data_IF_508704954251
#
_entry.id   IF_508704954251
#
_cell.length_a   1.000
_cell.length_b   1.000
_cell.length_c   1.000
_cell.angle_alpha   90.00
_cell.angle_beta   90.00
_cell.angle_gamma   90.00
#
_symmetry.space_group_name_H-M   'P 1'
#
loop_
_entity.id
_entity.type
_entity.pdbx_description
1 polymer ?
#
# COMPACT_ATOMS: atom_id res chain seq x y z
N UNK A 1 -4.08 -10.50 -11.51
CA UNK A 1 -5.68 -10.45 -12.62
C UNK A 1 -5.28 -9.16 -13.27
N UNK A 2 -5.92 -8.12 -12.91
CA UNK A 2 -5.92 -7.09 -13.68
C UNK A 2 -4.29 -5.97 -13.96
N UNK A 3 -3.15 -6.50 -12.85
CA UNK A 3 -1.80 -6.13 -13.06
C UNK A 3 -1.54 -6.56 -14.81
N UNK A 4 -1.90 -8.18 -14.63
CA UNK A 4 -1.24 -9.69 -16.18
C UNK A 4 -1.92 -8.61 -17.26
N UNK A 5 -3.23 -7.91 -17.10
CA UNK A 5 -3.33 -7.36 -18.42
C UNK A 5 -3.02 -6.23 -19.08
N UNK A 6 -2.88 -5.37 -18.24
CA UNK A 6 -1.53 -4.78 -18.23
C UNK A 6 -0.53 -4.69 -19.28
N UNK A 7 -0.09 -6.22 -18.96
CA UNK A 7 1.16 -7.01 -19.72
C UNK A 7 0.69 -7.27 -21.34
N UNK A 8 -1.05 -7.38 -21.64
CA UNK A 8 -1.43 -7.61 -22.57
C UNK A 8 -1.53 -6.42 -23.97
N UNK A 9 -2.06 -6.40 -25.04
CA UNK A 9 -1.99 -5.82 -26.09
C UNK A 9 -3.51 -5.08 -25.68
N UNK A 10 -3.34 -4.17 -24.83
CA UNK A 10 -4.89 -3.35 -24.85
C UNK A 10 -5.37 -1.74 -25.82
N UNK A 11 -6.25 -1.65 -26.61
CA UNK A 11 -6.40 -0.67 -26.78
C UNK A 11 -6.11 0.95 -25.39
N UNK A 12 -6.80 2.12 -25.99
CA UNK A 12 -6.84 3.20 -24.43
C UNK A 12 -7.83 3.46 -23.98
N UNK A 13 -9.21 2.71 -24.53
CA UNK A 13 -10.30 2.84 -23.74
C UNK A 13 -10.47 1.48 -22.75
N UNK A 14 -9.59 0.42 -23.03
CA UNK A 14 -9.37 -0.93 -22.19
C UNK A 14 -8.51 -0.76 -21.14
N UNK A 15 -7.28 0.41 -21.54
CA UNK A 15 -6.43 0.21 -20.29
C UNK A 15 -6.64 1.26 -19.49
N UNK A 16 -7.92 2.09 -19.64
CA UNK A 16 -8.48 3.08 -18.59
C UNK A 16 -9.44 2.49 -17.72
N UNK A 17 -10.00 1.06 -18.91
CA UNK A 17 -11.04 0.37 -17.64
C UNK A 17 -10.11 -0.21 -16.32
N UNK A 18 -8.60 -0.59 -16.89
CA UNK A 18 -7.72 -1.49 -16.22
C UNK A 18 -7.71 -1.03 -14.96
N UNK A 19 -6.78 -0.15 -15.84
CA UNK A 19 -6.34 1.46 -14.53
C UNK A 19 -7.43 1.63 -12.88
N UNK A 20 -8.73 1.78 -13.54
CA UNK A 20 -10.00 2.30 -12.84
C UNK A 20 -10.03 0.97 -12.36
N UNK A 21 -10.19 -0.08 -12.46
CA UNK A 21 -10.59 -1.58 -12.03
C UNK A 21 -9.40 -1.26 -10.89
N UNK A 22 -8.27 -1.11 -11.21
CA UNK A 22 -6.99 -2.07 -10.22
C UNK A 22 -7.05 -0.61 -9.27
N UNK A 23 -7.41 0.91 -9.41
CA UNK A 23 -7.31 2.00 -8.09
C UNK A 23 -8.15 1.34 -7.08
N UNK A 24 -9.57 1.08 -8.12
CA UNK A 24 -10.59 0.63 -7.35
C UNK A 24 -10.45 -0.09 -6.17
N UNK A 25 -9.69 -1.68 -6.86
CA UNK A 25 -9.88 -2.72 -6.30
C UNK A 25 -8.69 -2.69 -5.17
N UNK A 26 -7.71 -1.84 -5.40
CA UNK A 26 -6.50 -1.52 -4.33
C UNK A 26 -7.27 -0.23 -3.22
N UNK A 27 -8.06 0.60 -3.50
CA UNK A 27 -9.21 1.24 -2.76
C UNK A 27 -9.87 0.28 -1.84
N UNK A 28 -10.56 -0.63 -2.10
CA UNK A 28 -11.53 -1.69 -1.57
C UNK A 28 -10.65 -2.77 -0.45
N UNK A 29 -9.62 -2.98 -1.15
CA UNK A 29 -8.39 -4.09 -0.41
C UNK A 29 -8.17 -2.92 0.98
N UNK A 30 -7.85 -2.27 0.70
CA UNK A 30 -7.36 -1.06 1.57
C UNK A 30 -8.71 -1.07 3.10
N UNK A 31 -9.57 -0.57 2.36
CA UNK A 31 -11.04 -0.46 3.12
C UNK A 31 -11.56 -1.48 3.78
N UNK A 32 -11.30 -2.98 3.39
CA UNK A 32 -11.60 -4.35 4.26
C UNK A 32 -10.54 -4.68 5.15
N UNK A 33 -9.04 -4.11 4.83
CA UNK A 33 -8.23 -4.35 5.67
C UNK A 33 -8.15 -3.62 6.95
N UNK A 34 -8.74 -2.08 6.90
CA UNK A 34 -9.27 -1.30 7.85
C UNK A 34 -10.36 -1.73 8.69
N UNK A 35 -11.17 -1.83 8.09
CA UNK A 35 -12.56 -2.64 8.84
C UNK A 35 -12.34 -4.09 9.50
N UNK A 36 -11.26 -4.74 9.05
CA UNK A 36 -11.27 -6.24 9.66
C UNK A 36 -10.16 -5.97 10.66
N UNK A 37 -9.08 -5.06 10.82
CA UNK A 37 -8.10 -4.49 11.73
C UNK A 37 -8.85 -3.28 13.08
N UNK A 38 -9.74 -2.79 13.11
CA UNK A 38 -10.50 -2.27 13.60
C UNK A 38 -11.50 -3.13 14.74
N UNK A 39 -11.85 -4.12 14.32
CA UNK A 39 -12.99 -5.13 14.58
C UNK A 39 -12.21 -6.67 15.45
N UNK A 40 -10.76 -6.93 15.29
CA UNK A 40 -9.67 -7.11 15.53
C UNK A 40 -9.52 -6.66 16.84
N UNK A 41 -8.77 -5.20 16.82
CA UNK A 41 -8.96 -4.55 17.97
C UNK A 41 -10.17 -4.64 19.02
N UNK A 42 -11.45 -3.91 19.03
CA UNK A 42 -12.40 -4.26 19.57
C UNK A 42 -12.72 -5.19 20.11
N UNK A 43 -12.59 -6.30 19.71
CA UNK A 43 -12.54 -7.68 20.35
C UNK A 43 -11.96 -8.15 20.69
N UNK A 44 -10.78 -7.59 20.83
CA UNK A 44 -9.53 -7.70 21.97
C UNK A 44 -8.44 -8.89 21.42
N UNK A 45 -8.86 -8.99 20.27
CA UNK A 45 -8.51 -10.43 19.28
C UNK A 45 -7.35 -9.61 18.51
N UNK A 46 -6.40 -8.16 18.71
CA UNK A 46 -5.00 -7.76 18.59
C UNK A 46 -3.78 -8.45 19.42
N UNK A 47 -2.64 -9.40 18.71
CA UNK A 47 -1.72 -10.29 19.33
C UNK A 47 -0.77 -9.29 18.77
N UNK A 48 -0.02 -8.50 19.91
CA UNK A 48 1.41 -7.95 19.22
C UNK A 48 2.56 -9.60 19.18
N UNK A 49 3.53 -9.24 18.09
CA UNK A 49 4.43 -10.14 17.90
C UNK A 49 5.68 -9.80 18.78
N UNK A 50 6.30 -10.69 19.56
CA UNK A 50 7.39 -10.01 19.82
C UNK A 50 8.62 -10.85 19.34
N UNK A 51 9.56 -10.09 18.00
CA UNK A 51 10.34 -10.52 17.28
C UNK A 51 11.12 -9.89 17.30
N UNK A 52 12.75 -10.45 17.16
CA UNK A 52 13.87 -9.59 17.17
C UNK A 52 13.85 -8.65 16.07
N UNK A 53 14.13 -6.93 15.72
CA UNK A 53 14.28 -6.63 14.45
C UNK A 53 14.97 -5.36 14.37
N UNK A 54 15.78 -5.26 13.54
CA UNK A 54 16.60 -3.95 13.49
C UNK A 54 15.98 -2.49 13.07
N UNK A 55 15.71 -1.75 14.32
CA UNK A 55 15.45 -0.62 14.51
C UNK A 55 15.99 0.62 13.09
N UNK A 56 17.29 0.20 13.40
CA UNK A 56 17.72 0.95 12.41
C UNK A 56 17.18 1.05 10.69
N UNK A 57 17.39 -0.50 10.22
CA UNK A 57 16.58 -0.77 8.86
C UNK A 57 15.45 0.02 8.82
N UNK A 58 14.39 -0.26 9.79
CA UNK A 58 12.91 0.30 9.56
C UNK A 58 13.39 1.64 9.37
N UNK A 59 14.05 2.64 10.06
CA UNK A 59 14.09 4.31 10.37
C UNK A 59 14.64 4.72 8.86
N UNK A 60 15.88 3.57 8.40
CA UNK A 60 16.11 3.91 6.56
C UNK A 60 15.45 3.70 6.07
N UNK A 61 14.26 2.08 5.86
CA UNK A 61 13.26 2.43 5.02
C UNK A 61 11.58 3.50 5.36
N UNK A 62 11.79 3.95 6.04
CA UNK A 62 10.42 4.88 7.05
C UNK A 62 11.15 6.27 5.61
N UNK A 63 12.84 6.62 6.32
CA UNK A 63 12.94 7.80 5.10
C UNK A 63 13.24 7.75 4.25
N UNK A 64 13.51 6.76 3.55
CA UNK A 64 13.79 6.39 1.76
C UNK A 64 12.27 7.35 1.35
N UNK A 65 11.24 6.32 1.77
CA UNK A 65 9.94 6.46 1.08
C UNK A 65 10.10 8.52 1.58
N UNK A 66 10.11 9.25 2.20
CA UNK A 66 9.83 10.66 2.25
C UNK A 66 11.41 11.12 1.44
N UNK A 67 12.75 10.67 1.19
CA UNK A 67 13.73 11.68 0.39
C UNK A 67 13.48 12.23 -0.94
N UNK A 68 12.75 11.31 -2.08
CA UNK A 68 12.34 12.25 -2.70
C UNK A 68 11.28 13.74 -2.56
N UNK A 69 10.35 13.50 -1.72
CA UNK A 69 9.47 14.30 -1.19
C UNK A 69 10.07 15.45 -0.44
N UNK A 70 11.14 15.35 0.46
CA UNK A 70 12.04 16.41 0.97
C UNK A 70 12.81 16.92 0.25
N UNK A 71 13.38 16.51 -0.55
CA UNK A 71 14.52 17.44 -1.79
C UNK A 71 13.47 18.21 -2.47
N UNK A 72 12.33 17.67 -3.09
CA UNK A 72 11.15 18.64 -3.80
C UNK A 72 10.91 19.64 -3.01
N UNK A 73 10.86 19.92 -1.92
CA UNK A 73 10.34 20.66 -0.89
C UNK A 73 11.74 21.36 -0.67
N UNK A 74 13.06 21.25 -0.55
CA UNK A 74 13.98 21.87 0.14
C UNK A 74 14.21 21.87 1.27
N UNK A 75 13.88 20.41 2.01
CA UNK A 75 13.53 20.26 3.88
C UNK A 75 14.59 19.30 3.75
N UNK A 76 15.26 19.11 3.26
CA UNK A 76 16.53 17.56 2.77
C UNK A 76 17.53 17.71 3.90
#
# INVERSE_FOLDING_TARGET
MLQMLLDTDLDSTQKDYVRTAQASGKALITLINEVLDRAKIESGKLELEAVPFNLRSILDDILSLFSGKSRNKGIE
#
